data_IF_241313170292
#
_entry.id   IF_241313170292
#
_cell.length_a   1.000
_cell.length_b   1.000
_cell.length_c   1.000
_cell.angle_alpha   90.00
_cell.angle_beta   90.00
_cell.angle_gamma   90.00
#
_symmetry.space_group_name_H-M   'P 1'
#
loop_
_entity.id
_entity.type
_entity.pdbx_description
1 polymer ?
#
# COMPACT_ATOMS: atom_id res chain seq x y z
N UNK A 1 -21.30 -9.91 9.69
CA UNK A 1 -22.03 -8.55 9.54
C UNK A 1 -24.15 -9.28 9.75
N UNK A 2 -24.79 -7.82 10.37
CA UNK A 2 -26.26 -8.16 10.70
C UNK A 2 -26.72 -7.51 9.24
N UNK A 3 -27.59 -8.23 9.06
CA UNK A 3 -28.68 -8.01 7.75
C UNK A 3 -30.23 -7.05 8.59
N UNK A 4 -30.24 -5.98 7.70
CA UNK A 4 -31.76 -5.45 8.60
C UNK A 4 -32.75 -5.79 7.67
N UNK A 5 -33.81 -6.45 8.31
CA UNK A 5 -34.67 -6.73 7.61
C UNK A 5 -35.98 -5.72 7.14
N UNK A 6 -37.05 -5.81 5.94
CA UNK A 6 -38.15 -5.20 5.60
C UNK A 6 -39.04 -5.49 6.16
N UNK A 7 -40.18 -5.02 6.36
CA UNK A 7 -41.31 -5.25 7.29
C UNK A 7 -42.15 -6.74 7.21
N UNK A 8 -41.16 -7.49 6.15
CA UNK A 8 -42.00 -9.03 6.14
C UNK A 8 -40.86 -9.86 7.14
N UNK A 9 -39.66 -8.88 7.87
CA UNK A 9 -38.99 -9.41 8.71
C UNK A 9 -38.92 -9.22 9.87
N UNK A 10 -38.10 -9.81 11.43
CA UNK A 10 -38.02 -9.68 12.21
C UNK A 10 -36.65 -10.24 13.49
N UNK A 11 -36.38 -9.40 13.59
CA UNK A 11 -35.01 -10.43 15.01
C UNK A 11 -35.95 -11.12 16.25
N UNK A 12 -35.09 -12.02 16.44
CA UNK A 12 -35.74 -13.04 17.68
C UNK A 12 -34.32 -13.39 18.23
N UNK A 13 -34.40 -13.77 19.17
CA UNK A 13 -33.26 -14.60 20.31
C UNK A 13 -33.03 -16.13 20.04
N UNK A 14 -32.05 -16.72 19.90
CA UNK A 14 -31.92 -17.65 19.22
C UNK A 14 -30.21 -18.18 20.63
N UNK A 15 -30.36 -19.09 20.87
CA UNK A 15 -28.97 -19.51 21.69
C UNK A 15 -28.16 -20.14 20.71
N UNK A 16 -28.72 -20.67 20.43
CA UNK A 16 -28.07 -21.36 18.67
C UNK A 16 -26.88 -20.45 18.38
N UNK A 17 -27.82 -19.36 17.75
CA UNK A 17 -27.54 -18.41 16.70
C UNK A 17 -26.30 -17.83 17.27
N UNK A 18 -25.71 -17.11 16.24
CA UNK A 18 -24.32 -15.81 17.00
C UNK A 18 -24.81 -14.48 17.13
N UNK A 19 -23.83 -14.40 18.76
CA UNK A 19 -24.64 -13.56 19.19
C UNK A 19 -25.79 -13.63 19.85
N UNK A 20 -26.66 -14.50 20.21
CA UNK A 20 -27.90 -14.97 21.02
C UNK A 20 -28.92 -14.81 19.65
N UNK A 21 -28.74 -13.97 18.80
CA UNK A 21 -29.85 -13.56 17.74
C UNK A 21 -29.77 -13.89 16.57
N UNK A 22 -31.00 -13.78 15.79
CA UNK A 22 -31.10 -14.47 14.39
C UNK A 22 -32.15 -13.44 14.17
N UNK A 23 -32.46 -13.57 12.42
CA UNK A 23 -33.30 -12.89 11.84
C UNK A 23 -34.21 -13.76 11.33
N UNK A 24 -35.13 -13.39 11.06
CA UNK A 24 -36.27 -14.57 10.64
C UNK A 24 -36.83 -13.83 9.25
N UNK A 25 -37.72 -14.22 8.53
CA UNK A 25 -38.15 -13.43 6.61
C UNK A 25 -39.35 -14.68 7.18
N UNK A 26 -41.03 -14.13 7.10
CA UNK A 26 -41.72 -15.17 7.32
C UNK A 26 -42.98 -14.55 6.67
N UNK A 27 -42.29 -13.93 5.45
CA UNK A 27 -43.60 -13.90 4.45
C UNK A 27 -42.16 -13.34 3.14
N UNK A 28 -42.54 -13.47 2.06
CA UNK A 28 -41.52 -12.84 0.80
C UNK A 28 -41.17 -11.28 1.11
N UNK A 29 -39.65 -11.31 1.17
CA UNK A 29 -39.02 -10.01 1.82
C UNK A 29 -37.65 -10.41 1.60
N UNK A 30 -36.92 -9.07 1.72
CA UNK A 30 -35.44 -8.58 1.32
C UNK A 30 -34.86 -8.35 2.65
N UNK A 31 -33.58 -9.11 3.18
CA UNK A 31 -32.80 -8.31 4.15
C UNK A 31 -31.87 -7.65 3.83
N UNK A 32 -31.08 -6.56 4.16
CA UNK A 32 -30.03 -5.63 3.10
C UNK A 32 -29.13 -5.02 4.10
N UNK A 33 -28.01 -4.85 3.30
CA UNK A 33 -27.04 -4.07 4.15
C UNK A 33 -25.68 -3.20 3.05
N UNK A 34 -25.66 -2.61 3.08
CA UNK A 34 -24.66 -1.46 2.04
C UNK A 34 -23.03 -1.82 3.72
N UNK A 35 -22.51 -1.62 2.90
CA UNK A 35 -20.95 -1.65 2.97
C UNK A 35 -20.00 -1.86 2.05
N UNK A 36 -18.82 -1.57 2.58
CA UNK A 36 -17.29 -1.46 2.09
C UNK A 36 -17.22 -2.37 2.30
N UNK A 37 -16.57 -3.44 0.76
CA UNK A 37 -16.02 -4.77 0.86
C UNK A 37 -14.71 -4.51 0.29
N UNK A 38 -13.33 -5.22 0.30
CA UNK A 38 -12.36 -5.67 -0.57
C UNK A 38 -12.81 -6.48 -2.00
N UNK A 39 -11.73 -6.55 -2.22
CA UNK A 39 -12.05 -7.79 -3.57
C UNK A 39 -12.30 -9.21 -2.61
N UNK A 40 -13.65 -9.81 -3.26
CA UNK A 40 -13.89 -10.78 -2.59
C UNK A 40 -14.52 -11.85 -3.25
N UNK A 41 -14.48 -13.05 -3.23
CA UNK A 41 -14.51 -14.76 -3.66
C UNK A 41 -15.47 -14.96 -3.49
N UNK A 42 -16.26 -14.69 -2.28
CA UNK A 42 -17.37 -15.67 -1.71
C UNK A 42 -17.96 -14.81 -0.44
N UNK A 43 -19.41 -15.04 -0.23
CA UNK A 43 -20.16 -14.81 0.59
C UNK A 43 -20.35 -16.61 1.12
N UNK A 44 -20.02 -16.25 2.91
CA UNK A 44 -20.70 -17.56 3.67
C UNK A 44 -22.04 -16.66 3.90
N UNK A 45 -22.91 -17.74 4.23
CA UNK A 45 -24.43 -16.66 4.80
C UNK A 45 -24.86 -18.06 5.90
N UNK A 46 -25.06 -17.92 6.72
CA UNK A 46 -25.25 -18.75 8.14
C UNK A 46 -26.89 -19.13 7.88
N UNK A 47 -27.44 -19.90 7.42
CA UNK A 47 -28.96 -19.99 7.14
C UNK A 47 -29.73 -21.57 7.67
N UNK A 48 -30.92 -21.31 8.05
CA UNK A 48 -31.74 -22.62 8.30
C UNK A 48 -33.39 -22.46 7.79
N UNK A 49 -33.56 -23.45 7.71
CA UNK A 49 -35.31 -23.35 7.14
C UNK A 49 -36.71 -23.96 7.86
N UNK A 50 -37.50 -23.22 7.81
CA UNK A 50 -39.02 -23.97 8.75
C UNK A 50 -39.11 -24.45 7.42
N UNK A 51 -39.69 -25.73 7.18
CA UNK A 51 -39.83 -26.31 5.87
C UNK A 51 -41.57 -26.95 6.05
N UNK A 52 -42.28 -26.15 4.67
CA UNK A 52 -43.28 -26.55 4.38
C UNK A 52 -43.59 -26.56 2.91
N UNK A 53 -44.16 -28.25 2.67
CA UNK A 53 -44.36 -28.08 0.90
C UNK A 53 -42.66 -27.76 -0.01
N UNK A 54 -41.65 -28.21 1.26
CA UNK A 54 -40.55 -27.87 0.38
C UNK A 54 -40.04 -26.67 1.08
N UNK A 55 -38.29 -26.33 0.97
CA UNK A 55 -37.49 -25.59 1.36
C UNK A 55 -38.05 -24.10 1.27
N UNK A 56 -37.70 -23.21 2.17
CA UNK A 56 -37.56 -21.65 1.77
C UNK A 56 -36.17 -21.71 0.74
N UNK A 57 -36.81 -20.79 -0.18
CA UNK A 57 -35.47 -20.40 -1.73
C UNK A 57 -35.40 -19.36 -0.99
N UNK A 58 -33.58 -18.81 -0.71
CA UNK A 58 -33.00 -17.94 -0.74
C UNK A 58 -31.96 -17.26 -1.89
N UNK A 59 -32.36 -15.97 -2.38
CA UNK A 59 -31.84 -14.86 -3.20
C UNK A 59 -30.83 -14.18 -2.92
N UNK A 60 -29.69 -14.51 -3.36
CA UNK A 60 -28.56 -13.36 -2.65
C UNK A 60 -28.43 -12.68 -3.96
N UNK A 61 -28.46 -11.33 -3.49
CA UNK A 61 -28.22 -10.36 -4.71
C UNK A 61 -27.03 -9.59 -3.65
N UNK A 62 -25.97 -8.86 -5.06
CA UNK A 62 -24.95 -7.97 -4.93
C UNK A 62 -25.57 -7.03 -6.26
N UNK A 63 -25.80 -5.41 -5.27
CA UNK A 63 -25.65 -4.40 -6.29
C UNK A 63 -27.58 -4.59 -6.88
N UNK A 64 -28.07 -5.48 -6.41
CA UNK A 64 -29.03 -5.74 -7.34
C UNK A 64 -29.33 -6.48 -8.02
N UNK A 65 -27.75 -6.95 -8.50
CA UNK A 65 -28.00 -7.93 -9.42
C UNK A 65 -28.27 -9.66 -8.47
N UNK A 66 -28.94 -10.30 -8.77
CA UNK A 66 -28.89 -11.85 -8.40
C UNK A 66 -27.94 -12.26 -8.73
N UNK A 67 -26.62 -12.89 -7.58
CA UNK A 67 -25.64 -13.83 -7.70
C UNK A 67 -25.89 -15.18 -7.19
N UNK A 68 -26.82 -15.66 -6.63
CA UNK A 68 -27.23 -17.37 -6.15
C UNK A 68 -28.81 -17.41 -6.06
N UNK A 69 -29.61 -18.39 -6.33
CA UNK A 69 -30.64 -18.70 -5.79
C UNK A 69 -30.52 -20.01 -5.17
N UNK A 70 -30.86 -20.56 -3.75
CA UNK A 70 -30.41 -21.33 -2.65
C UNK A 70 -31.69 -21.82 -2.30
N UNK A 71 -32.08 -23.17 -2.19
CA UNK A 71 -32.80 -24.10 -1.58
C UNK A 71 -32.26 -24.52 -0.25
N UNK A 72 -33.00 -23.47 1.13
CA UNK A 72 -32.30 -23.96 2.27
C UNK A 72 -32.88 -25.11 3.10
N UNK A 73 -32.60 -26.25 2.63
CA UNK A 73 -33.50 -27.51 3.10
C UNK A 73 -33.18 -27.73 4.88
N UNK A 74 -31.95 -27.26 5.31
CA UNK A 74 -31.35 -27.49 6.26
C UNK A 74 -32.34 -26.87 7.92
N UNK A 75 -32.62 -27.50 8.71
CA UNK A 75 -33.31 -27.17 9.89
C UNK A 75 -32.63 -26.75 10.97
N UNK A 76 -31.14 -26.67 10.76
CA UNK A 76 -29.94 -26.24 11.56
C UNK A 76 -29.25 -25.61 11.09
N UNK A 77 -28.33 -24.85 11.86
CA UNK A 77 -27.90 -23.51 11.65
C UNK A 77 -26.82 -23.89 10.08
N UNK A 78 -26.65 -23.73 8.99
CA UNK A 78 -25.46 -24.37 8.33
C UNK A 78 -25.07 -22.98 7.36
N UNK A 79 -23.95 -23.75 6.70
CA UNK A 79 -23.18 -21.99 6.38
C UNK A 79 -23.32 -22.73 4.69
N UNK A 80 -24.03 -21.62 4.21
CA UNK A 80 -24.02 -21.80 2.44
C UNK A 80 -22.89 -20.38 2.07
N UNK A 81 -21.71 -21.10 0.88
CA UNK A 81 -21.31 -20.20 0.67
C UNK A 81 -21.51 -20.46 -1.17
N UNK A 82 -21.41 -18.79 -1.39
CA UNK A 82 -22.10 -18.05 -2.75
C UNK A 82 -20.60 -17.65 -3.18
N UNK A 83 -20.04 -17.76 -4.46
CA UNK A 83 -18.92 -17.65 -4.80
C UNK A 83 -19.66 -16.06 -5.73
N UNK A 84 -19.02 -15.02 -5.39
CA UNK A 84 -18.95 -13.70 -6.34
C UNK A 84 -17.63 -12.92 -6.35
N UNK A 85 -17.70 -12.27 -7.42
CA UNK A 85 -16.91 -11.18 -8.59
C UNK A 85 -16.93 -10.12 -8.09
N UNK A 86 -16.53 -9.78 -6.55
CA UNK A 86 -16.45 -8.08 -6.07
C UNK A 86 -15.17 -7.25 -6.29
N UNK A 87 -15.05 -6.08 -7.06
CA UNK A 87 -13.88 -5.46 -6.29
C UNK A 87 -13.84 -4.79 -5.36
N UNK A 88 -13.15 -4.19 -4.63
CA UNK A 88 -13.05 -3.79 -3.49
C UNK A 88 -13.98 -2.43 -3.56
N UNK A 89 -14.75 -1.89 -2.82
CA UNK A 89 -15.84 -0.68 -2.69
C UNK A 89 -16.99 -1.09 -2.13
N UNK A 90 -17.86 0.15 -2.58
CA UNK A 90 -19.09 0.38 -1.61
C UNK A 90 -20.13 -0.86 -2.71
N UNK A 91 -20.61 -1.92 -1.89
CA UNK A 91 -21.82 -2.63 -1.96
C UNK A 91 -22.98 -2.83 -1.55
N UNK A 92 -24.10 -2.97 -2.22
CA UNK A 92 -25.49 -3.17 -1.44
C UNK A 92 -25.42 -5.13 -1.34
N UNK A 93 -25.49 -5.90 -0.32
CA UNK A 93 -25.76 -6.87 0.02
C UNK A 93 -26.87 -7.35 0.25
N UNK A 94 -27.64 -8.28 -0.52
CA UNK A 94 -29.19 -8.61 -0.24
C UNK A 94 -29.69 -10.14 -0.19
N UNK A 95 -30.43 -10.30 0.90
CA UNK A 95 -30.77 -11.43 1.12
C UNK A 95 -32.18 -11.59 0.91
N UNK A 96 -33.02 -12.29 -0.14
CA UNK A 96 -34.63 -12.58 -0.27
C UNK A 96 -35.29 -13.80 0.13
N UNK A 97 -35.80 -13.64 0.41
CA UNK A 97 -37.11 -14.96 0.30
C UNK A 97 -37.83 -14.70 -0.55
N UNK A 98 -37.93 -15.65 -1.04
CA UNK A 98 -38.85 -15.77 -2.25
C UNK A 98 -40.02 -16.44 -2.62
N UNK A 99 -40.05 -17.40 -1.64
CA UNK A 99 -40.91 -18.10 -2.25
C UNK A 99 -42.29 -18.77 -0.78
N UNK A 100 -42.53 -17.65 0.07
CA UNK A 100 -42.99 -18.08 1.06
C UNK A 100 -44.46 -19.30 0.57
N UNK A 101 -44.53 -19.87 1.88
CA UNK A 101 -45.94 -20.33 1.82
C UNK A 101 -46.71 -20.41 3.04
N UNK A 102 -47.62 -19.98 3.52
CA UNK A 102 -48.13 -20.34 4.67
C UNK A 102 -49.81 -20.89 4.99
N UNK A 103 -50.11 -21.82 5.45
CA UNK A 103 -51.23 -21.95 5.87
C UNK A 103 -51.67 -22.33 7.57
N UNK A 104 -50.69 -22.37 8.39
CA UNK A 104 -51.09 -22.13 9.51
C UNK A 104 -50.22 -22.21 10.42
N UNK A 105 -49.47 -22.13 11.71
CA UNK A 105 -48.47 -21.59 12.53
C UNK A 105 -47.87 -22.98 12.17
N UNK A 106 -47.87 -24.35 12.19
CA UNK A 106 -47.44 -25.73 11.92
C UNK A 106 -47.12 -25.77 10.76
N UNK A 107 -47.48 -24.98 9.60
CA UNK A 107 -47.32 -25.11 8.33
C UNK A 107 -47.02 -24.02 7.41
N UNK A 108 -45.40 -23.58 8.18
CA UNK A 108 -45.08 -22.40 7.50
C UNK A 108 -43.91 -22.53 6.89
N UNK A 109 -43.21 -21.93 6.08
CA UNK A 109 -42.03 -22.12 5.13
C UNK A 109 -41.71 -20.79 5.54
N UNK A 110 -40.33 -20.55 6.11
CA UNK A 110 -39.84 -19.31 6.61
C UNK A 110 -38.21 -19.16 6.28
N UNK A 111 -37.45 -18.09 5.98
CA UNK A 111 -35.87 -18.08 6.08
C UNK A 111 -35.41 -17.79 7.03
N UNK A 112 -34.47 -18.35 8.03
CA UNK A 112 -33.76 -17.95 9.03
C UNK A 112 -32.39 -17.61 8.96
N UNK A 113 -31.76 -16.77 9.32
CA UNK A 113 -30.88 -15.96 8.81
C UNK A 113 -29.87 -15.37 10.63
N UNK A 114 -28.40 -15.99 10.35
CA UNK A 114 -28.28 -15.50 11.37
C UNK A 114 -27.19 -14.63 11.22
N UNK A 115 -25.82 -15.34 10.25
CA UNK A 115 -24.97 -14.07 9.52
C UNK A 115 -24.18 -14.22 8.70
N UNK A 116 -24.00 -12.97 7.85
CA UNK A 116 -23.34 -12.96 6.84
C UNK A 116 -21.58 -12.72 6.43
N UNK A 117 -21.02 -13.50 6.20
CA UNK A 117 -19.51 -12.88 6.24
C UNK A 117 -18.75 -13.28 4.68
N UNK A 118 -17.99 -12.03 4.90
CA UNK A 118 -17.06 -12.53 3.20
C UNK A 118 -15.99 -13.07 3.62
N UNK A 119 -15.58 -13.78 2.31
CA UNK A 119 -14.32 -14.14 2.01
C UNK A 119 -13.40 -13.25 0.91
N UNK A 120 -12.47 -12.94 1.69
CA UNK A 120 -11.82 -11.84 0.57
C UNK A 120 -10.95 -12.50 -0.23
N UNK A 121 -10.74 -12.04 -1.09
CA UNK A 121 -10.07 -12.58 -2.29
C UNK A 121 -8.31 -12.84 -1.49
N UNK A 122 -7.60 -13.34 -1.71
CA UNK A 122 -5.81 -13.72 -1.07
C UNK A 122 -5.78 -12.64 -2.67
N UNK A 123 -4.99 -11.42 -1.89
CA UNK A 123 -4.02 -10.77 -2.45
C UNK A 123 -2.54 -11.38 -2.66
N UNK A 124 -2.13 -11.27 -3.86
CA UNK A 124 -1.16 -12.49 -3.75
C UNK A 124 0.19 -11.80 -2.96
N UNK A 125 0.33 -12.48 -1.92
CA UNK A 125 1.38 -11.83 -1.03
C UNK A 125 2.67 -12.08 -2.02
N UNK A 126 3.35 -11.17 -2.49
CA UNK A 126 4.59 -11.66 -3.70
C UNK A 126 5.69 -11.16 -2.18
N UNK A 127 6.24 -12.10 -2.23
CA UNK A 127 7.51 -12.05 -1.01
C UNK A 127 8.42 -10.88 -1.60
N UNK A 128 9.10 -9.94 -0.63
CA UNK A 128 9.55 -9.25 -0.95
C UNK A 128 11.49 -9.55 -1.42
N UNK A 129 11.46 -9.25 -3.08
CA UNK A 129 12.98 -9.61 -3.10
C UNK A 129 13.87 -9.50 -2.44
N UNK A 130 13.89 -8.11 -1.53
CA UNK A 130 15.13 -7.91 -0.73
C UNK A 130 13.93 -7.18 0.61
N UNK A 131 15.07 -7.26 1.65
CA UNK A 131 15.00 -7.01 3.04
C UNK A 131 13.42 -7.47 3.41
N UNK A 132 13.45 -9.25 3.61
CA UNK A 132 12.24 -9.74 3.80
C UNK A 132 11.73 -9.65 5.53
N UNK A 133 12.77 -9.64 6.36
CA UNK A 133 12.56 -8.97 7.31
C UNK A 133 11.99 -7.29 7.96
N UNK A 134 11.94 -6.97 7.13
CA UNK A 134 11.38 -5.25 7.39
C UNK A 134 9.67 -5.36 7.21
N UNK A 135 9.27 -5.63 8.01
CA UNK A 135 8.19 -5.56 8.39
C UNK A 135 7.57 -4.24 8.57
N UNK A 136 8.26 -3.16 8.90
CA UNK A 136 7.94 -1.82 8.43
C UNK A 136 7.54 -1.59 6.98
N UNK A 137 8.09 -2.07 5.87
CA UNK A 137 8.03 -1.87 4.46
C UNK A 137 7.47 -2.37 3.96
N UNK A 138 7.14 -4.07 4.73
CA UNK A 138 6.53 -5.70 3.59
C UNK A 138 5.21 -5.43 4.24
N UNK A 139 5.07 -5.23 5.33
CA UNK A 139 3.69 -5.79 6.18
C UNK A 139 2.62 -4.43 5.72
N UNK A 140 1.34 -4.72 5.49
CA UNK A 140 -0.10 -3.74 4.99
C UNK A 140 -0.42 -3.29 7.00
N UNK A 141 -1.06 -2.16 6.53
CA UNK A 141 -0.88 -1.36 7.90
C UNK A 141 -1.92 -2.20 8.76
N UNK A 142 -2.16 -2.58 10.04
CA UNK A 142 -3.23 -2.82 10.49
C UNK A 142 -4.61 -2.19 10.65
N UNK A 143 -5.60 -3.08 10.50
CA UNK A 143 -7.14 -2.06 10.50
C UNK A 143 -7.76 -1.51 11.66
N UNK A 144 -6.92 -1.51 12.70
CA UNK A 144 -6.83 -0.80 13.84
C UNK A 144 -5.88 0.01 14.20
N UNK A 145 -4.73 0.00 13.65
CA UNK A 145 -3.69 1.23 14.22
C UNK A 145 -3.95 2.05 14.34
N UNK A 146 -2.95 2.83 15.76
CA UNK A 146 -3.32 4.24 16.34
C UNK A 146 -3.10 5.31 15.49
N UNK A 147 -3.58 6.25 15.91
CA UNK A 147 -3.17 7.69 14.74
C UNK A 147 -2.18 8.31 15.81
N UNK A 148 -1.75 8.65 15.57
CA UNK A 148 -0.83 9.80 15.78
C UNK A 148 -1.33 10.91 16.60
N UNK A 149 -0.85 11.59 18.28
CA UNK A 149 -1.17 12.82 18.49
C UNK A 149 -1.21 14.06 17.60
N UNK A 150 -0.52 14.29 16.82
CA UNK A 150 -0.09 15.26 15.85
C UNK A 150 -0.79 15.23 14.51
N UNK A 151 -1.57 14.26 14.02
CA UNK A 151 -1.75 13.49 13.10
C UNK A 151 -2.82 14.65 12.31
N UNK A 152 -3.75 15.07 13.24
CA UNK A 152 -4.45 16.32 12.32
C UNK A 152 -3.64 17.30 11.73
N UNK A 153 -2.62 17.86 12.91
CA UNK A 153 -1.79 19.28 12.51
C UNK A 153 -0.71 18.67 11.36
N UNK A 154 0.09 17.63 11.02
CA UNK A 154 1.11 17.15 10.07
C UNK A 154 -0.04 17.07 8.74
N UNK A 155 -1.03 16.53 8.83
CA UNK A 155 -2.06 16.27 7.62
C UNK A 155 -2.55 17.49 7.20
N UNK A 156 -2.54 18.38 7.93
CA UNK A 156 -3.18 19.91 7.73
C UNK A 156 -2.11 20.70 6.90
N UNK A 157 -0.52 20.12 7.78
CA UNK A 157 0.71 20.98 6.47
C UNK A 157 0.94 20.17 5.42
N UNK A 158 1.19 18.77 5.61
CA UNK A 158 0.92 18.06 4.03
C UNK A 158 -0.16 18.38 3.00
N UNK A 159 -1.37 18.00 3.32
CA UNK A 159 -2.23 18.82 2.49
C UNK A 159 -2.58 20.34 2.37
N UNK A 160 -1.53 20.92 2.13
CA UNK A 160 -1.94 22.38 2.42
C UNK A 160 -2.10 23.32 1.27
N UNK A 161 -2.83 23.97 0.65
CA UNK A 161 -2.87 24.36 -1.08
C UNK A 161 -1.95 24.55 -1.34
N UNK A 162 -1.45 24.35 -2.90
CA UNK A 162 -0.41 24.70 -3.12
C UNK A 162 0.77 24.51 -2.88
N UNK A 163 0.78 23.18 -1.90
CA UNK A 163 1.92 22.07 -1.72
C UNK A 163 1.79 21.38 -2.71
N UNK A 164 3.42 21.10 -3.16
CA UNK A 164 4.20 19.97 -4.29
C UNK A 164 3.33 18.49 -3.85
N UNK A 165 3.03 17.17 -4.82
CA UNK A 165 3.51 16.14 -3.65
C UNK A 165 3.68 14.88 -5.46
N UNK A 166 4.84 15.28 -5.09
CA UNK A 166 6.06 15.02 -6.35
C UNK A 166 6.23 13.63 -6.03
N UNK A 167 6.15 12.78 -7.42
CA UNK A 167 7.50 11.96 -8.17
C UNK A 167 8.39 12.04 -8.72
N UNK A 168 9.84 11.68 -7.70
CA UNK A 168 11.06 12.29 -8.28
C UNK A 168 11.18 10.86 -9.23
N UNK A 169 11.24 11.72 -10.88
CA UNK A 169 11.48 10.52 -11.69
C UNK A 169 12.65 10.83 -12.54
N UNK A 170 13.52 11.48 -12.18
CA UNK A 170 14.46 11.99 -13.18
C UNK A 170 15.55 12.83 -12.07
N UNK A 171 15.79 13.70 -11.66
CA UNK A 171 16.87 14.48 -10.99
C UNK A 171 16.87 13.85 -9.41
N UNK A 172 16.28 13.52 -9.14
CA UNK A 172 15.91 12.98 -7.67
C UNK A 172 15.56 11.92 -7.27
N UNK A 173 15.42 11.37 -8.57
CA UNK A 173 14.90 9.80 -8.61
C UNK A 173 15.93 8.79 -8.20
N UNK A 174 15.99 7.83 -8.31
CA UNK A 174 17.11 6.93 -7.71
C UNK A 174 17.70 5.81 -9.16
N UNK A 175 19.03 6.21 -9.08
CA UNK A 175 19.43 5.02 -9.93
C UNK A 175 19.62 3.59 -9.56
N UNK A 176 18.68 2.35 -9.88
CA UNK A 176 18.86 1.22 -9.45
C UNK A 176 19.59 0.47 -10.15
N UNK A 177 20.93 -0.11 -9.89
CA UNK A 177 22.05 -1.46 -9.81
C UNK A 177 21.13 -2.78 -9.24
N UNK A 178 20.50 -3.37 -9.81
CA UNK A 178 19.50 -4.82 -9.41
C UNK A 178 20.56 -6.19 -9.79
N UNK A 179 20.22 -6.98 -9.55
CA UNK A 179 21.16 -8.17 -9.34
C UNK A 179 21.18 -8.80 -10.32
N UNK A 180 20.27 -8.72 -11.38
CA UNK A 180 20.53 -9.14 -12.54
C UNK A 180 21.33 -8.33 -13.51
N UNK A 181 22.18 -7.38 -13.27
CA UNK A 181 22.90 -6.35 -13.86
C UNK A 181 24.35 -6.76 -13.26
N UNK A 182 24.40 -7.16 -12.61
CA UNK A 182 25.41 -7.64 -11.67
C UNK A 182 25.84 -9.39 -11.99
N UNK A 183 27.57 -9.30 -12.80
CA UNK A 183 27.81 -10.62 -13.35
C UNK A 183 29.41 -10.90 -12.73
N UNK A 184 30.13 -11.74 -12.83
CA UNK A 184 31.39 -12.23 -12.74
C UNK A 184 32.28 -11.30 -12.95
N UNK A 185 31.75 -10.51 -14.62
CA UNK A 185 32.31 -9.63 -15.33
C UNK A 185 32.22 -8.36 -14.90
N UNK A 186 31.33 -7.78 -13.76
CA UNK A 186 30.61 -6.31 -13.90
C UNK A 186 32.14 -5.90 -12.43
N UNK A 187 32.97 -5.15 -13.24
CA UNK A 187 34.04 -4.27 -12.22
C UNK A 187 33.65 -3.96 -11.52
N UNK A 188 34.05 -4.06 -10.30
CA UNK A 188 33.85 -3.63 -9.11
C UNK A 188 35.00 -2.53 -8.05
N UNK A 189 34.53 -1.66 -7.52
CA UNK A 189 34.83 0.04 -7.37
C UNK A 189 35.16 0.03 -5.82
N UNK A 190 36.28 0.26 -5.36
CA UNK A 190 36.54 0.93 -4.20
C UNK A 190 36.30 2.58 -4.15
N UNK A 191 34.74 2.58 -3.62
CA UNK A 191 33.85 3.79 -3.58
C UNK A 191 34.78 4.78 -2.86
N UNK A 192 34.98 5.73 -2.89
CA UNK A 192 36.34 6.94 -2.06
C UNK A 192 34.91 7.70 -1.66
N UNK A 193 34.63 7.95 -0.72
CA UNK A 193 33.74 9.25 0.33
C UNK A 193 34.95 10.07 0.79
N UNK A 194 33.79 11.09 0.55
CA UNK A 194 34.60 13.12 0.35
C UNK A 194 34.66 13.57 1.72
N UNK A 195 33.32 13.36 2.51
CA UNK A 195 32.31 13.29 3.55
C UNK A 195 33.35 13.18 4.54
N UNK A 196 34.12 14.14 5.95
CA UNK A 196 34.32 12.75 6.97
C UNK A 196 33.38 13.09 8.15
N UNK A 197 32.44 12.10 7.95
CA UNK A 197 31.28 11.75 8.89
C UNK A 197 31.60 10.72 9.81
N UNK A 198 32.51 9.42 9.88
CA UNK A 198 33.12 8.62 10.25
C UNK A 198 33.58 7.93 9.82
N UNK A 199 34.00 6.41 9.63
CA UNK A 199 34.68 5.35 9.52
C UNK A 199 34.14 5.24 8.18
N UNK A 200 35.01 5.05 7.19
CA UNK A 200 34.74 4.50 5.37
C UNK A 200 33.34 3.54 6.00
N UNK A 201 32.03 3.94 5.53
CA UNK A 201 30.82 3.47 5.61
C UNK A 201 30.89 1.70 4.49
N UNK A 202 32.03 1.60 3.59
CA UNK A 202 31.91 0.22 2.95
C UNK A 202 33.36 -0.37 3.50
N UNK A 203 33.96 0.34 4.30
CA UNK A 203 35.14 -0.16 4.87
C UNK A 203 35.62 -1.23 3.81
N UNK A 204 35.85 -2.45 3.74
CA UNK A 204 36.78 -2.87 2.56
C UNK A 204 36.08 -3.64 1.41
N UNK A 205 35.04 -3.50 1.58
CA UNK A 205 33.82 -3.97 0.48
C UNK A 205 33.94 -3.41 -0.90
N UNK A 206 33.81 -3.78 -1.99
CA UNK A 206 33.84 -3.40 -3.07
C UNK A 206 32.51 -3.39 -4.35
N UNK A 207 31.92 -2.11 -4.63
CA UNK A 207 31.05 -2.35 -5.11
C UNK A 207 30.88 -2.33 -6.36
N UNK A 208 30.00 -3.51 -7.25
CA UNK A 208 29.76 -3.65 -8.47
C UNK A 208 29.41 -2.63 -9.37
N UNK A 209 29.76 -2.06 -9.87
CA UNK A 209 28.64 -0.88 -10.58
C UNK A 209 29.38 -1.33 -12.25
N UNK A 210 27.71 -1.52 -12.89
CA UNK A 210 28.23 -1.72 -14.10
C UNK A 210 28.76 -0.62 -14.98
N UNK A 211 29.62 -0.85 -16.14
CA UNK A 211 30.20 0.00 -16.79
C UNK A 211 28.72 1.23 -17.39
N UNK A 212 29.12 3.03 -17.88
CA UNK A 212 27.45 3.40 -18.02
C UNK A 212 26.71 3.42 -17.40
N UNK A 213 26.62 3.33 -15.77
CA UNK A 213 25.81 3.23 -14.79
C UNK A 213 25.69 4.92 -14.82
N UNK A 214 24.66 5.51 -14.77
CA UNK A 214 24.49 7.24 -14.51
C UNK A 214 23.70 7.44 -13.67
N UNK A 215 24.70 8.19 -12.57
CA UNK A 215 23.80 8.40 -11.45
C UNK A 215 22.37 9.88 -11.97
N UNK A 216 21.57 10.08 -11.06
CA UNK A 216 20.51 11.07 -11.50
C UNK A 216 21.24 12.49 -11.57
N UNK A 217 21.11 13.41 -11.97
CA UNK A 217 21.97 14.79 -12.44
C UNK A 217 21.75 15.56 -11.32
N UNK A 218 20.62 15.54 -10.74
CA UNK A 218 20.02 16.35 -9.30
C UNK A 218 21.19 15.93 -8.45
N UNK A 219 20.97 17.18 -7.51
CA UNK A 219 22.60 17.44 -6.66
C UNK A 219 22.59 15.75 -5.86
N UNK A 220 21.87 15.73 -5.54
CA UNK A 220 21.81 14.18 -4.50
C UNK A 220 22.80 12.73 -5.27
N UNK A 221 22.65 12.14 -6.47
CA UNK A 221 22.81 11.62 -7.28
C UNK A 221 23.23 10.07 -6.84
N UNK A 222 21.80 10.05 -6.32
CA UNK A 222 21.74 8.52 -5.83
C UNK A 222 21.48 6.86 -6.30
N UNK A 223 22.13 6.88 -6.22
CA UNK A 223 22.54 4.76 -6.34
C UNK A 223 21.81 3.78 -5.40
N UNK A 224 21.19 3.20 -5.79
CA UNK A 224 21.05 1.43 -5.22
C UNK A 224 21.96 0.39 -5.77
N UNK A 225 22.93 -0.56 -5.02
CA UNK A 225 24.01 -1.09 -5.86
C UNK A 225 23.44 -2.47 -5.20
N UNK A 226 22.32 -3.88 -5.68
CA UNK A 226 22.37 -4.84 -5.08
C UNK A 226 23.17 -5.86 -5.44
N UNK A 227 24.37 -6.24 -4.61
CA UNK A 227 24.95 -7.16 -4.38
C UNK A 227 24.41 -8.87 -4.03
N UNK A 228 24.30 -9.57 -4.29
CA UNK A 228 23.91 -11.13 -3.91
C UNK A 228 25.32 -11.60 -3.90
N UNK A 229 26.20 -11.43 -4.06
CA UNK A 229 27.86 -12.11 -4.16
C UNK A 229 28.40 -11.78 -2.42
N UNK A 230 28.05 -10.37 -2.12
CA UNK A 230 28.61 -9.50 -1.17
C UNK A 230 27.53 -9.83 0.37
N UNK A 231 26.11 -10.06 -0.52
CA UNK A 231 25.20 -10.13 0.39
C UNK A 231 24.43 -9.05 0.80
N UNK A 232 24.55 -7.60 -0.15
CA UNK A 232 25.09 -6.12 0.60
C UNK A 232 23.55 -5.61 -0.55
N UNK A 233 22.90 -4.47 -0.13
CA UNK A 233 22.55 -3.55 -1.03
C UNK A 233 23.74 -1.99 -0.62
N UNK A 234 24.35 -1.63 -1.38
CA UNK A 234 24.62 -0.68 -1.26
C UNK A 234 24.11 0.94 -2.10
N UNK A 235 24.43 1.93 -1.04
CA UNK A 235 23.43 2.99 -1.02
C UNK A 235 24.38 4.01 -0.94
N UNK A 236 24.56 4.60 -1.79
CA UNK A 236 25.81 5.37 -2.69
C UNK A 236 24.93 7.33 -2.95
N UNK A 237 25.28 8.30 -2.22
CA UNK A 237 24.91 9.52 -2.16
C UNK A 237 25.42 10.40 -2.78
N UNK A 238 25.37 11.39 -3.70
CA UNK A 238 26.00 11.94 -4.75
C UNK A 238 26.97 11.22 -5.30
N UNK A 239 26.60 10.03 -5.97
CA UNK A 239 27.58 9.48 -6.64
C UNK A 239 28.07 10.08 -8.23
N UNK A 240 29.36 9.87 -8.22
CA UNK A 240 30.23 10.35 -9.28
C UNK A 240 31.40 9.32 -10.06
N UNK A 241 31.47 8.97 -11.21
CA UNK A 241 31.97 8.32 -11.75
C UNK A 241 33.17 9.18 -12.46
N UNK A 242 34.25 9.09 -12.08
CA UNK A 242 35.61 9.79 -12.71
C UNK A 242 36.13 9.01 -14.04
N UNK A 243 36.22 9.34 -15.62
CA UNK A 243 36.82 8.70 -16.31
C UNK A 243 38.12 8.73 -16.43
N UNK A 244 38.59 9.40 -16.03
CA UNK A 244 40.08 9.55 -16.54
C UNK A 244 40.95 8.81 -15.55
N UNK A 245 40.27 8.50 -14.28
CA UNK A 245 41.41 7.11 -13.94
C UNK A 245 40.42 5.79 -13.22
N UNK A 246 38.93 5.68 -13.96
CA UNK A 246 38.29 4.88 -14.04
C UNK A 246 37.80 4.92 -12.44
N UNK A 247 38.10 5.97 -11.20
CA UNK A 247 37.20 5.38 -10.34
C UNK A 247 35.99 6.08 -9.54
N UNK A 248 34.82 5.77 -8.91
CA UNK A 248 33.44 6.13 -8.11
C UNK A 248 34.26 6.93 -6.63
N UNK A 249 33.75 7.66 -6.51
CA UNK A 249 32.99 8.14 -5.17
C UNK A 249 32.26 8.77 -5.42
N UNK A 250 31.47 8.74 -3.55
CA UNK A 250 30.60 9.64 -3.32
C UNK A 250 30.71 10.63 -1.78
N UNK A 251 29.84 11.13 -2.03
CA UNK A 251 29.82 12.30 -0.61
C UNK A 251 29.49 11.76 0.98
N UNK A 252 28.71 10.55 1.31
CA UNK A 252 28.70 9.50 1.77
C UNK A 252 27.94 8.10 1.38
N UNK A 253 27.39 7.33 1.93
CA UNK A 253 26.63 5.97 1.70
C UNK A 253 26.46 5.25 2.83
N UNK A 254 25.93 3.89 2.60
CA UNK A 254 25.91 3.00 3.43
C UNK A 254 25.35 1.36 2.71
N UNK A 255 25.77 0.60 3.79
CA UNK A 255 25.66 -0.92 3.71
C UNK A 255 24.30 -1.37 4.30
N UNK A 256 23.21 -1.91 3.37
CA UNK A 256 21.95 -3.26 4.21
C UNK A 256 22.13 -4.10 3.89
N UNK A 257 22.17 -5.26 4.73
CA UNK A 257 21.92 -6.80 4.28
C UNK A 257 20.79 -6.67 3.57
N UNK A 258 20.95 -7.48 2.74
CA UNK A 258 20.03 -8.39 1.43
C UNK A 258 18.68 -8.92 2.18
N UNK A 259 19.37 -9.72 3.16
CA UNK A 259 18.48 -10.42 3.97
C UNK A 259 17.80 -9.82 5.25
N UNK A 260 18.35 -8.82 5.37
CA UNK A 260 18.08 -7.75 6.90
C UNK A 260 16.73 -6.81 6.46
N UNK A 261 16.70 -5.89 7.57
CA UNK A 261 15.47 -5.44 8.32
C UNK A 261 14.89 -3.92 6.91
N UNK A 262 16.13 -3.76 6.12
CA UNK A 262 16.09 -2.51 5.33
C UNK A 262 16.76 -1.69 6.08
N UNK A 263 17.55 -1.18 7.04
CA UNK A 263 18.02 -0.47 7.88
C UNK A 263 19.37 -0.58 7.36
N UNK A 264 20.57 0.78 7.31
CA UNK A 264 21.92 0.43 7.35
C UNK A 264 21.94 0.26 8.42
N UNK A 265 24.07 -0.92 7.80
CA UNK A 265 24.06 -1.16 9.29
C UNK A 265 25.63 -0.52 9.37
N UNK A 266 26.47 0.62 8.29
CA UNK A 266 27.07 1.38 8.48
C UNK A 266 27.14 2.44 7.39
N UNK A 267 27.18 3.77 7.81
CA UNK A 267 26.55 4.80 7.22
C UNK A 267 25.66 4.82 6.96
N UNK A 268 25.01 5.54 6.11
CA UNK A 268 23.71 5.95 5.45
C UNK A 268 23.85 6.50 4.18
N UNK A 269 22.88 6.31 2.72
CA UNK A 269 23.03 7.30 1.86
C UNK A 269 21.52 7.93 2.09
N UNK A 270 20.61 7.70 2.80
CA UNK A 270 19.59 8.26 3.06
C UNK A 270 19.31 9.37 4.85
N UNK A 271 19.03 10.14 5.15
CA UNK A 271 18.64 10.82 6.19
C UNK A 271 17.94 10.50 7.42
N UNK A 272 17.11 9.56 6.86
CA UNK A 272 16.82 8.10 8.43
C UNK A 272 17.60 7.18 8.45
N UNK A 273 18.83 6.58 8.01
CA UNK A 273 19.38 5.69 8.12
C UNK A 273 18.86 4.54 7.79
N UNK A 274 18.35 4.03 6.70
CA UNK A 274 17.53 3.25 5.91
C UNK A 274 18.33 2.98 4.33
N UNK A 275 18.13 1.75 4.21
CA UNK A 275 18.51 1.76 2.92
C UNK A 275 17.70 2.56 1.57
N UNK A 276 18.65 2.89 0.71
CA UNK A 276 18.10 3.65 -0.42
C UNK A 276 17.13 3.31 -1.04
N UNK A 277 17.57 1.85 -1.74
CA UNK A 277 16.57 1.12 -2.21
C UNK A 277 15.26 0.69 -1.69
N UNK A 278 15.05 0.86 -0.20
CA UNK A 278 13.83 0.51 0.94
C UNK A 278 12.58 1.74 0.46
N UNK A 279 11.74 1.10 -0.48
CA UNK A 279 10.60 2.03 -0.43
C UNK A 279 10.26 3.10 -1.77
N UNK A 280 11.61 2.80 -2.59
CA UNK A 280 11.77 3.14 -4.19
C UNK A 280 10.99 2.48 -5.03
N UNK A 281 9.80 3.41 -5.81
CA UNK A 281 8.99 2.66 -6.80
C UNK A 281 9.39 2.31 -7.72
N UNK A 282 10.14 0.82 -8.57
CA UNK A 282 10.58 0.90 -9.61
C UNK A 282 9.73 0.84 -10.79
N UNK A 283 9.98 0.98 -11.97
CA UNK A 283 9.35 0.86 -13.36
C UNK A 283 8.10 -0.27 -13.72
N UNK A 284 9.07 -1.18 -12.85
CA UNK A 284 8.87 -2.71 -13.13
C UNK A 284 7.32 -2.73 -12.08
N UNK A 285 7.67 -2.67 -10.98
CA UNK A 285 6.45 -2.70 -10.21
C UNK A 285 5.79 -1.58 -10.65
N UNK A 286 5.21 -0.33 -10.61
CA UNK A 286 4.37 0.14 -11.94
C UNK A 286 3.98 -0.07 -12.56
N UNK A 287 4.36 -0.47 -13.74
CA UNK A 287 3.66 -1.47 -14.72
C UNK A 287 2.79 -2.67 -14.34
N UNK A 288 3.64 -3.29 -13.60
CA UNK A 288 2.45 -4.51 -12.79
C UNK A 288 1.64 -3.97 -11.96
N UNK A 289 1.74 -2.77 -11.43
CA UNK A 289 0.19 -2.69 -10.46
C UNK A 289 -0.94 -1.56 -11.44
N UNK A 290 -0.16 -1.35 -12.37
CA UNK A 290 -0.94 -0.09 -13.46
C UNK A 290 -1.67 -1.47 -13.99
N UNK A 291 -1.35 -2.60 -14.38
CA UNK A 291 -1.78 -3.69 -14.97
C UNK A 291 -2.56 -4.21 -14.48
N UNK A 292 -2.68 -4.63 -13.40
CA UNK A 292 -3.36 -5.54 -12.37
C UNK A 292 -4.29 -4.54 -11.69
N UNK A 293 -4.38 -3.38 -11.56
CA UNK A 293 -5.23 -2.35 -11.23
C UNK A 293 -4.92 -2.60 -9.64
N UNK A 294 -3.92 -2.88 -9.12
CA UNK A 294 -3.49 -3.29 -7.62
C UNK A 294 -2.50 -1.58 -6.85
N UNK A 295 -1.88 -1.89 -5.98
CA UNK A 295 -0.74 -1.05 -4.89
C UNK A 295 0.62 -1.53 -5.63
N UNK A 296 1.44 -1.35 -5.19
CA UNK A 296 2.57 -2.02 -5.37
C UNK A 296 3.01 -2.64 -3.38
N UNK A 297 3.45 -3.75 -3.31
CA UNK A 297 3.57 -4.62 -2.40
C UNK A 297 4.41 -4.47 -0.91
N UNK A 298 4.99 -2.89 -0.93
CA UNK A 298 6.08 -2.31 -0.20
C UNK A 298 5.03 -0.82 0.69
N UNK A 299 5.60 -0.75 1.59
CA UNK A 299 5.64 0.91 1.81
C UNK A 299 6.37 1.86 1.13
N UNK A 300 5.46 3.86 0.57
CA UNK A 300 6.58 4.15 -0.13
C UNK A 300 7.37 5.02 0.67
N UNK A 301 8.36 5.84 0.41
CA UNK A 301 9.27 6.34 1.41
C UNK A 301 9.60 7.89 0.68
N UNK A 302 9.28 8.89 1.67
CA UNK A 302 9.25 10.49 0.58
C UNK A 302 10.19 11.18 1.65
N UNK A 303 10.43 12.12 0.62
CA UNK A 303 11.50 13.54 1.54
C UNK A 303 10.52 14.83 1.76
N UNK A 304 10.59 15.73 2.89
CA UNK A 304 9.54 16.54 3.24
C UNK A 304 10.19 17.80 3.79
N UNK A 305 9.59 19.23 3.11
CA UNK A 305 10.27 20.80 3.80
C UNK A 305 9.41 20.80 5.52
N UNK A 306 9.22 19.50 6.02
CA UNK A 306 8.63 19.57 7.38
C UNK A 306 9.28 18.50 7.74
N UNK A 307 10.49 18.02 7.54
CA UNK A 307 11.06 16.92 8.25
C UNK A 307 11.88 17.87 9.34
N UNK A 308 11.71 17.77 10.55
CA UNK A 308 12.20 17.72 11.81
C UNK A 308 13.90 17.09 12.36
N UNK A 309 14.23 17.63 13.52
CA UNK A 309 15.36 16.82 14.03
C UNK A 309 14.99 15.73 14.66
N UNK A 310 14.13 15.19 15.28
CA UNK A 310 13.42 14.26 15.79
C UNK A 310 13.61 13.26 14.80
N UNK A 311 13.29 11.97 15.47
CA UNK A 311 12.68 10.70 14.67
C UNK A 311 12.30 9.63 15.45
N UNK A 312 11.87 8.89 14.93
CA UNK A 312 11.17 7.54 15.25
C UNK A 312 11.64 6.36 14.50
N UNK A 313 11.03 5.25 15.21
CA UNK A 313 11.58 3.81 14.35
C UNK A 313 10.81 3.72 12.95
N UNK A 314 11.32 3.22 11.72
CA UNK A 314 12.32 2.36 11.78
C UNK A 314 13.23 3.38 11.40
N UNK A 315 13.05 4.92 11.38
CA UNK A 315 14.50 5.66 11.20
C UNK A 315 15.51 5.88 12.55
N UNK A 316 16.66 5.86 12.46
CA UNK A 316 17.87 5.72 13.14
C UNK A 316 18.44 6.77 13.70
N UNK A 317 17.99 7.98 12.71
CA UNK A 317 18.58 9.72 12.48
C UNK A 317 17.22 10.14 11.86
N UNK A 318 18.15 11.84 12.18
CA UNK A 318 17.36 12.89 11.16
C UNK A 318 18.34 13.41 11.22
N UNK A 319 17.78 14.41 9.62
CA UNK A 319 18.49 15.74 9.02
C UNK A 319 17.73 16.91 9.37
N UNK A 320 16.82 16.35 9.35
CA UNK A 320 15.61 17.73 9.17
C UNK A 320 15.38 18.67 9.87
N UNK A 321 15.76 20.03 9.50
CA UNK A 321 15.88 20.89 9.86
C UNK A 321 14.40 21.85 9.61
N UNK A 322 13.37 21.41 9.50
CA UNK A 322 11.97 22.10 9.98
C UNK A 322 12.36 23.38 8.08
N UNK A 323 12.47 23.07 6.79
CA UNK A 323 12.51 24.51 6.06
C UNK A 323 11.67 24.72 5.87
N UNK A 324 10.38 24.23 5.74
CA UNK A 324 8.62 25.16 6.19
C UNK A 324 8.77 26.23 7.01
N UNK A 325 9.28 26.17 8.19
CA UNK A 325 9.64 26.51 9.46
C UNK A 325 8.05 26.47 10.71
N UNK A 326 7.15 25.31 9.84
CA UNK A 326 6.32 24.74 10.75
C UNK A 326 6.17 24.84 12.22
N UNK A 327 5.33 25.36 12.99
CA UNK A 327 5.05 25.01 14.30
C UNK A 327 5.35 23.61 15.11
N UNK A 328 5.40 22.64 14.31
CA UNK A 328 5.34 21.28 15.20
C UNK A 328 5.90 20.22 13.66
N UNK A 329 7.14 20.26 13.76
CA UNK A 329 8.01 19.88 12.44
C UNK A 329 7.42 18.16 13.00
N UNK A 330 7.96 17.49 11.51
CA UNK A 330 7.45 16.11 11.27
C UNK A 330 8.66 15.51 11.71
N UNK A 331 8.50 14.51 13.20
CA UNK A 331 10.07 13.72 12.56
C UNK A 331 9.93 12.42 11.84
N UNK A 332 11.38 11.94 11.10
CA UNK A 332 11.51 10.81 10.33
C UNK A 332 11.33 10.17 11.03
N UNK A 333 11.08 9.19 10.12
CA UNK A 333 10.40 7.96 10.59
C UNK A 333 8.60 7.66 10.86
N UNK A 334 8.08 8.74 10.60
CA UNK A 334 6.15 8.59 10.85
C UNK A 334 5.93 7.86 9.24
N UNK A 335 4.93 6.96 9.59
CA UNK A 335 4.00 6.51 8.31
C UNK A 335 3.04 7.32 7.99
N UNK A 336 2.59 8.12 6.96
CA UNK A 336 1.61 8.42 7.01
C UNK A 336 0.66 7.32 6.14
N UNK A 337 -0.86 7.65 5.90
CA UNK A 337 -1.51 6.19 5.44
C UNK A 337 -2.85 7.12 4.73
N UNK A 338 -3.36 6.76 3.86
CA UNK A 338 -4.15 7.54 2.65
C UNK A 338 -5.53 6.50 3.39
N UNK A 339 -6.63 7.48 3.96
CA UNK A 339 -8.00 6.97 4.34
C UNK A 339 -8.43 5.74 3.50
N UNK A 340 -8.49 4.22 4.23
CA UNK A 340 -8.44 3.00 3.42
C UNK A 340 -9.80 2.69 3.35
N UNK A 341 -11.07 3.40 4.05
CA UNK A 341 -12.19 3.57 3.56
C UNK A 341 -12.76 4.51 2.01
N UNK A 342 -11.88 5.21 1.39
CA UNK A 342 -11.77 5.95 0.08
C UNK A 342 -11.77 4.56 -0.82
N UNK A 343 -12.77 4.59 -1.80
CA UNK A 343 -12.68 4.21 -3.43
C UNK A 343 -12.19 4.74 -4.15
N UNK A 344 -10.62 3.97 -4.17
CA UNK A 344 -10.15 4.76 -5.30
C UNK A 344 -10.17 4.79 -6.84
N UNK A 345 -10.73 3.51 -6.79
CA UNK A 345 -11.29 3.70 -8.54
C UNK A 345 -12.51 4.46 -8.70
N UNK A 346 -13.17 5.11 -7.85
CA UNK A 346 -13.99 6.03 -7.95
C UNK A 346 -13.76 7.46 -8.08
N UNK A 347 -12.37 7.77 -7.85
CA UNK A 347 -12.30 9.50 -7.70
C UNK A 347 -11.79 9.34 -8.94
N UNK A 348 -11.89 11.03 -9.83
CA UNK A 348 -12.21 11.41 -10.58
C UNK A 348 -10.67 12.15 -11.23
N UNK A 349 -10.33 11.97 -12.40
CA UNK A 349 -9.36 12.46 -12.66
C UNK A 349 -8.14 11.47 -12.46
N UNK A 350 -7.62 10.44 -11.76
CA UNK A 350 -6.64 9.74 -11.16
C UNK A 350 -6.00 9.07 -12.58
N UNK A 351 -4.51 9.58 -13.01
CA UNK A 351 -4.09 8.81 -13.65
C UNK A 351 -3.50 7.33 -13.00
N UNK A 352 -3.03 6.21 -13.67
CA UNK A 352 -3.40 5.13 -13.70
C UNK A 352 -2.11 4.98 -12.48
N UNK A 353 -1.00 5.70 -12.49
CA UNK A 353 -0.04 6.10 -11.64
C UNK A 353 -0.50 6.46 -10.41
N UNK A 354 -1.22 7.46 -10.23
CA UNK A 354 -1.66 8.09 -8.97
C UNK A 354 -2.55 6.91 -8.40
N UNK A 355 -3.31 6.22 -8.90
CA UNK A 355 -4.19 4.85 -8.72
C UNK A 355 -3.10 4.03 -7.94
N UNK A 356 -2.26 4.04 -8.61
CA UNK A 356 -1.08 2.48 -7.79
C UNK A 356 -0.89 3.95 -6.79
N UNK A 357 -0.38 4.49 -6.50
CA UNK A 357 0.13 5.50 -5.42
C UNK A 357 -0.65 5.16 -4.55
N UNK A 358 -2.15 5.69 -4.70
CA UNK A 358 -3.17 6.00 -3.44
C UNK A 358 -3.61 4.64 -2.70
N UNK A 359 -3.76 3.51 -3.36
CA UNK A 359 -3.74 2.24 -3.46
C UNK A 359 -2.63 1.70 -2.40
N UNK A 360 -1.50 1.99 -2.68
CA UNK A 360 -0.33 1.69 -2.06
C UNK A 360 -0.17 2.57 -0.67
N UNK A 361 -0.49 3.77 -0.62
CA UNK A 361 -0.99 4.72 0.82
C UNK A 361 -2.44 4.17 1.59
N UNK A 362 -2.79 3.27 1.30
CA UNK A 362 -3.88 2.89 1.98
C UNK A 362 -3.28 1.27 2.38
N UNK A 363 -3.01 0.80 1.93
CA UNK A 363 -2.56 -0.39 2.66
C UNK A 363 -0.95 -0.85 3.02
N UNK A 364 0.24 0.11 2.33
CA UNK A 364 1.21 -0.02 2.97
C UNK A 364 1.60 1.96 3.23
N UNK A 365 1.08 2.35 3.25
CA UNK A 365 1.14 3.80 3.74
C UNK A 365 2.60 4.33 2.85
N UNK A 366 3.23 5.10 3.33
CA UNK A 366 4.99 6.23 3.22
C UNK A 366 5.20 6.78 4.61
N UNK A 367 6.49 6.46 4.08
CA UNK A 367 6.93 6.72 5.40
C UNK A 367 8.06 8.36 5.14
N UNK A 368 8.42 9.45 6.19
CA UNK A 368 9.15 10.01 6.42
C UNK A 368 10.48 9.69 6.25
N UNK A 369 11.57 9.84 5.20
CA UNK A 369 12.95 9.32 5.61
C UNK A 369 13.91 10.63 4.99
N UNK A 370 13.61 11.46 4.79
CA UNK A 370 14.60 12.51 4.49
C UNK A 370 13.93 13.98 4.78
N UNK A 371 14.80 15.09 4.26
CA UNK A 371 14.23 16.59 4.34
C UNK A 371 14.43 16.77 3.14
N UNK A 372 13.40 17.14 2.13
CA UNK A 372 13.45 17.70 1.20
C UNK A 372 12.75 19.18 0.99
N UNK A 373 12.70 19.66 -0.34
CA UNK A 373 12.20 20.94 -0.48
C UNK A 373 10.68 21.09 -0.71
N UNK A 374 10.22 19.69 -1.59
CA UNK A 374 9.33 19.77 -1.35
C UNK A 374 7.88 19.21 -0.87
N UNK A 375 6.88 19.58 -0.18
CA UNK A 375 5.95 19.15 0.83
C UNK A 375 5.97 17.69 1.31
N UNK A 376 5.92 16.38 -0.41
CA UNK A 376 6.10 15.49 -0.01
C UNK A 376 7.01 14.95 -1.56
N UNK A 377 7.59 14.49 -1.40
CA UNK A 377 8.63 14.29 -3.03
C UNK A 377 8.94 12.72 -2.73
N UNK A 378 8.21 11.44 -3.63
CA UNK A 378 8.05 10.20 -3.43
C UNK A 378 9.44 9.93 -4.69
N UNK A 379 9.83 8.48 -3.94
CA UNK A 379 10.91 8.06 -4.26
C UNK A 379 11.02 7.04 -5.55
N UNK A 380 11.03 7.43 -6.35
CA UNK A 380 11.02 6.47 -7.91
C UNK A 380 12.56 6.03 -8.22
N UNK A 381 12.30 5.15 -9.48
CA UNK A 381 14.02 4.75 -9.99
C UNK A 381 14.03 5.37 -11.24
N UNK A 382 15.06 5.67 -11.46
CA UNK A 382 15.18 6.83 -12.55
C UNK A 382 15.86 6.01 -13.70
N UNK A 383 14.78 5.75 -14.58
CA UNK A 383 15.24 5.30 -15.72
C UNK A 383 16.40 5.04 -16.91
N UNK A 384 17.06 4.11 -17.51
CA UNK A 384 18.08 5.02 -18.37
C UNK A 384 17.73 5.44 -19.64
N UNK A 385 18.40 6.82 -19.97
CA UNK A 385 17.75 7.17 -20.97
C UNK A 385 16.61 8.65 -20.43
N UNK A 386 16.21 8.64 -19.32
CA UNK A 386 15.57 9.60 -18.92
C UNK A 386 15.85 10.71 -18.75
N UNK A 387 14.76 11.82 -18.95
CA UNK A 387 15.06 13.54 -18.99
C UNK A 387 14.18 13.78 -18.63
N UNK A 388 14.21 15.21 -17.99
CA UNK A 388 13.06 15.58 -17.02
C UNK A 388 11.71 16.33 -17.82
N UNK A 389 11.51 15.82 -18.81
CA UNK A 389 10.73 15.77 -19.76
C UNK A 389 10.08 14.81 -20.18
N UNK A 390 11.02 13.40 -20.01
CA UNK A 390 10.29 12.02 -20.46
C UNK A 390 11.26 11.10 -19.32
N UNK A 391 10.49 10.76 -18.37
CA UNK A 391 11.12 10.03 -17.55
C UNK A 391 10.95 8.62 -17.80
N UNK A 392 10.62 8.30 -18.84
CA UNK A 392 10.24 6.56 -19.88
C UNK A 392 8.98 6.59 -19.63
N UNK A 393 9.02 5.13 -20.69
CA UNK A 393 7.63 4.70 -21.14
C UNK A 393 7.15 3.84 -19.95
N UNK A 394 7.32 3.14 -18.98
CA UNK A 394 6.51 3.18 -17.53
C UNK A 394 5.91 3.96 -17.01
N UNK A 395 6.87 5.22 -16.64
CA UNK A 395 6.27 6.55 -16.31
C UNK A 395 5.12 7.15 -16.77
N UNK A 396 5.46 7.09 -18.07
CA UNK A 396 4.63 8.28 -19.08
C UNK A 396 3.05 7.43 -19.12
N UNK A 397 3.42 6.23 -19.35
CA UNK A 397 2.43 5.12 -19.67
C UNK A 397 1.25 4.97 -18.46
N UNK A 398 1.64 5.42 -17.16
CA UNK A 398 1.07 5.45 -16.43
C UNK A 398 0.58 6.77 -15.85
N UNK A 399 0.63 7.78 -16.61
CA UNK A 399 0.88 9.34 -16.32
C UNK A 399 1.45 10.05 -15.81
N UNK A 400 2.37 10.17 -15.62
CA UNK A 400 3.47 10.86 -14.95
C UNK A 400 4.42 11.17 -16.38
N UNK A 401 4.16 12.41 -16.61
CA UNK A 401 4.50 13.03 -18.32
C UNK A 401 6.02 13.57 -17.57
N UNK A 402 6.22 13.93 -16.81
CA UNK A 402 7.66 14.51 -16.52
C UNK A 402 8.05 14.78 -15.41
N UNK A 403 9.58 14.70 -14.51
CA UNK A 403 10.00 14.60 -13.34
C UNK A 403 9.10 15.65 -12.32
N UNK A 404 8.80 15.34 -11.04
CA UNK A 404 8.24 16.02 -10.26
C UNK A 404 6.55 16.55 -10.70
N UNK A 405 6.50 15.02 -11.44
CA UNK A 405 4.77 15.21 -11.06
C UNK A 405 4.17 15.17 -10.32
N UNK A 406 3.34 16.28 -10.06
CA UNK A 406 2.42 16.32 -9.10
C UNK A 406 0.99 15.52 -9.05
N UNK A 407 1.02 14.78 -8.43
CA UNK A 407 0.44 13.85 -7.70
C UNK A 407 -1.11 14.40 -7.22
N UNK A 408 -1.94 15.48 -7.65
CA UNK A 408 -2.43 16.31 -7.48
C UNK A 408 -4.37 15.77 -7.05
N UNK A 409 -4.56 14.46 -8.35
CA UNK A 409 -5.84 13.86 -7.81
C UNK A 409 -5.97 12.80 -6.54
N UNK A 410 -4.75 12.79 -5.88
CA UNK A 410 -4.67 11.98 -4.82
C UNK A 410 -5.30 12.78 -3.34
N UNK A 411 -6.46 12.21 -2.62
CA UNK A 411 -6.92 13.20 -1.66
C UNK A 411 -5.65 13.11 -0.44
N UNK A 412 -5.02 14.43 -0.52
CA UNK A 412 -3.78 14.52 0.30
C UNK A 412 -4.50 14.73 1.88
N UNK A 413 -5.54 15.86 2.11
CA UNK A 413 -6.49 16.05 3.23
C UNK A 413 -7.23 14.50 4.00
N UNK A 414 -7.04 13.54 3.32
CA UNK A 414 -7.89 12.44 3.78
C UNK A 414 -6.63 11.81 4.11
N UNK A 415 -5.26 12.17 4.67
CA UNK A 415 -4.48 11.26 5.32
C UNK A 415 -4.40 11.34 6.83
N UNK A 416 -3.92 10.39 7.14
CA UNK A 416 -3.86 9.89 8.49
C UNK A 416 -2.07 9.74 8.93
N UNK A 417 -1.20 10.09 10.16
CA UNK A 417 -0.56 9.56 10.36
C UNK A 417 -0.22 8.77 11.70
N UNK A 418 0.32 7.67 11.73
CA UNK A 418 -0.03 6.64 12.73
C UNK A 418 1.14 6.63 13.69
N UNK A 419 0.75 6.03 14.71
CA UNK A 419 1.50 6.28 15.64
C UNK A 419 3.07 5.26 15.60
N UNK A 420 4.06 5.79 16.45
CA UNK A 420 5.15 4.65 15.93
C UNK A 420 5.37 3.40 16.83
#
# INVERSE_FOLDING_TARGET
MAVTPTKAGRSYSDSTASGTRALVLSSNGTASTTLTLPDATSLVIRAKGDQYKGAPSMTVSIDGKAVSTIAVSSTTWTDYTVPIATSAGTHTVSIAFTNDLYASKAKDRNLRIDKVTLVAAAVPTQTPAYFPAADWLNKPIAANAATAANSATWVGYLSAPGQQHIADLYNYGVTIVPASAVTASTPRYDVAMSQPWGADPFGSNTVPIPKGTVPPPGFDGQIAVVDTASGQVFGIWQAKYNSSNNTWSGSWGGMTPINGNGIDTSGSATAAGISRLAGVVTAAELSAAVANNTGVNHALVFSSDIAGPGFVGPAIKSDGTNIAGVATPMPEGYRVQLDPSINVDALPGLTPGEKVIAKTLQTYGAYIVDRGSARMAFAFETLPGATSSNPGAAYTSAGFSWDYYDMAHIPWSSLRVLAP
#
